data_IF_443181427543
#
_entry.id   IF_443181427543
#
_cell.length_a   1.000
_cell.length_b   1.000
_cell.length_c   1.000
_cell.angle_alpha   90.00
_cell.angle_beta   90.00
_cell.angle_gamma   90.00
#
_symmetry.space_group_name_H-M   'P 1'
#
loop_
_entity.id
_entity.type
_entity.pdbx_description
1 polymer ?
#
# COMPACT_ATOMS: atom_id res chain seq x y z
N UNK A 1 8.53 -10.27 -4.97
CA UNK A 1 8.43 -8.96 -4.94
C UNK A 1 8.62 -8.01 -6.49
N UNK A 2 9.62 -9.28 -6.90
CA UNK A 2 10.45 -9.09 -8.32
C UNK A 2 8.85 -8.83 -9.59
N UNK A 3 8.11 -9.79 -9.58
CA UNK A 3 7.03 -9.53 -10.39
C UNK A 3 6.17 -8.34 -10.27
N UNK A 4 6.16 -7.51 -8.78
CA UNK A 4 4.96 -6.44 -8.90
C UNK A 4 6.31 -5.17 -9.31
N UNK A 5 7.12 -5.35 -9.45
CA UNK A 5 8.13 -4.19 -9.61
C UNK A 5 7.91 -4.00 -10.68
N UNK A 6 8.33 -5.63 -12.13
CA UNK A 6 7.89 -5.34 -13.47
C UNK A 6 6.62 -5.09 -13.59
N UNK A 7 5.39 -5.21 -13.19
CA UNK A 7 3.86 -4.60 -13.21
C UNK A 7 4.19 -2.85 -13.13
N UNK A 8 4.91 -2.75 -12.26
CA UNK A 8 4.84 -1.39 -11.82
C UNK A 8 5.40 -0.24 -13.04
N UNK A 9 6.70 -1.07 -13.27
CA UNK A 9 7.39 -0.40 -14.48
C UNK A 9 6.78 -0.80 -15.85
N UNK A 10 5.77 -1.38 -16.31
CA UNK A 10 5.33 -1.99 -17.59
C UNK A 10 4.02 -0.56 -17.58
N UNK A 11 3.68 0.11 -16.59
CA UNK A 11 2.69 1.30 -16.45
C UNK A 11 3.55 2.55 -17.38
N UNK A 12 4.36 2.55 -17.54
CA UNK A 12 5.43 3.15 -18.57
C UNK A 12 6.85 4.03 -18.30
N UNK A 13 7.40 3.77 -19.05
CA UNK A 13 8.95 4.72 -18.95
C UNK A 13 9.07 5.59 -18.13
N UNK A 14 7.83 6.77 -18.20
CA UNK A 14 8.00 7.90 -17.30
C UNK A 14 7.96 7.89 -16.07
N UNK A 15 7.98 6.47 -15.39
CA UNK A 15 7.50 5.93 -14.06
C UNK A 15 8.54 4.93 -13.35
N UNK A 16 9.12 5.60 -12.28
CA UNK A 16 10.26 4.71 -11.46
C UNK A 16 9.69 4.34 -10.02
N UNK A 17 10.18 3.73 -9.47
CA UNK A 17 10.07 2.84 -8.15
C UNK A 17 11.46 2.80 -7.25
N UNK A 18 11.38 3.64 -6.06
CA UNK A 18 12.09 3.33 -4.93
C UNK A 18 12.11 2.05 -4.29
N UNK A 19 12.86 1.24 -4.12
CA UNK A 19 12.26 -0.17 -3.49
C UNK A 19 13.81 -0.59 -2.50
N UNK A 20 13.94 0.22 -1.05
CA UNK A 20 14.73 -0.15 0.13
C UNK A 20 14.65 -1.83 -0.20
N UNK A 21 16.00 -2.11 0.89
CA UNK A 21 15.08 -3.66 1.23
C UNK A 21 14.58 -3.88 2.69
N UNK A 22 14.02 -4.36 2.62
CA UNK A 22 12.54 -4.80 3.68
C UNK A 22 11.87 -3.43 4.10
N UNK A 23 11.69 -2.62 3.40
CA UNK A 23 10.54 -1.82 3.63
C UNK A 23 9.68 -1.10 2.59
N UNK A 24 8.42 -0.10 2.69
CA UNK A 24 7.79 0.13 1.75
C UNK A 24 8.27 0.74 0.03
N UNK A 25 7.68 0.79 -0.40
CA UNK A 25 8.25 0.92 -2.15
C UNK A 25 7.44 2.33 -2.43
N UNK A 26 8.20 3.13 -3.46
CA UNK A 26 7.80 4.34 -3.29
C UNK A 26 7.37 4.24 -4.87
N UNK A 27 6.76 4.58 -5.78
CA UNK A 27 6.24 4.82 -6.73
C UNK A 27 6.08 5.75 -7.18
N UNK A 28 6.67 6.47 -8.44
CA UNK A 28 6.64 8.00 -8.52
C UNK A 28 6.98 8.35 -10.12
N UNK A 29 6.34 9.58 -10.46
CA UNK A 29 6.58 9.83 -12.02
C UNK A 29 8.15 10.47 -12.14
N UNK A 30 9.16 10.21 -12.76
CA UNK A 30 10.28 10.36 -13.32
C UNK A 30 10.61 11.91 -13.54
N UNK A 31 9.67 12.91 -14.02
CA UNK A 31 9.77 14.20 -14.06
C UNK A 31 9.20 15.01 -13.05
N UNK A 32 8.65 14.61 -11.35
CA UNK A 32 8.44 15.22 -10.56
C UNK A 32 9.16 15.89 -9.82
N UNK A 33 9.29 16.64 -9.03
CA UNK A 33 10.18 17.44 -7.84
C UNK A 33 10.80 16.33 -7.20
N UNK A 34 12.47 16.24 -6.44
CA UNK A 34 12.42 15.43 -5.60
C UNK A 34 12.45 16.54 -4.27
N UNK A 35 11.82 15.63 -3.35
CA UNK A 35 11.99 16.82 -1.45
C UNK A 35 12.92 16.44 -1.75
N UNK A 36 13.94 17.32 -0.66
CA UNK A 36 14.62 17.85 -0.56
C UNK A 36 16.11 16.83 0.55
N UNK A 37 15.55 15.91 0.76
CA UNK A 37 15.98 14.87 1.45
C UNK A 37 15.30 13.41 0.89
N UNK A 38 14.81 13.38 0.32
CA UNK A 38 14.24 11.68 0.26
C UNK A 38 14.55 11.31 -1.39
N UNK A 39 15.23 9.80 -1.45
CA UNK A 39 15.98 9.64 -2.95
C UNK A 39 15.25 8.82 -3.89
N UNK A 40 13.49 9.78 -3.73
CA UNK A 40 12.43 9.47 -4.25
C UNK A 40 11.33 11.07 -4.66
N UNK A 41 10.58 11.06 -6.02
CA UNK A 41 10.10 12.25 -6.37
C UNK A 41 8.47 12.28 -5.85
N UNK A 42 8.05 13.45 -5.13
CA UNK A 42 6.99 14.02 -4.98
C UNK A 42 5.86 14.61 -6.26
N UNK A 43 4.71 14.36 -6.42
CA UNK A 43 3.82 12.98 -5.96
C UNK A 43 4.48 11.74 -5.86
N UNK A 44 4.20 10.99 -4.76
CA UNK A 44 4.22 9.12 -4.89
C UNK A 44 3.23 8.70 -4.58
N UNK A 45 3.42 7.12 -4.69
CA UNK A 45 2.17 6.49 -4.79
C UNK A 45 3.13 5.07 -3.18
N UNK A 46 2.60 5.15 -1.88
CA UNK A 46 3.24 3.95 -0.96
C UNK A 46 2.79 2.87 -1.38
N UNK A 47 3.46 1.97 -1.58
CA UNK A 47 3.14 0.49 -1.41
C UNK A 47 3.67 -0.27 -0.15
N UNK A 48 2.80 -0.78 0.74
CA UNK A 48 3.34 -1.57 1.95
C UNK A 48 3.32 -2.98 1.87
N UNK A 49 3.89 -4.01 2.10
CA UNK A 49 3.45 -5.47 2.14
C UNK A 49 3.33 -5.96 3.24
N UNK A 50 2.44 -6.68 3.11
CA UNK A 50 2.05 -8.08 4.40
C UNK A 50 2.77 -9.12 4.34
N UNK A 51 2.77 -9.73 5.32
CA UNK A 51 3.54 -11.26 5.63
C UNK A 51 1.96 -11.76 6.08
N UNK A 52 1.99 -12.97 6.32
CA UNK A 52 0.53 -13.35 6.54
C UNK A 52 1.10 -15.10 7.27
N UNK A 53 -0.02 -15.12 8.38
CA UNK A 53 -0.70 -16.80 9.14
C UNK A 53 -1.69 -17.64 8.63
N UNK A 54 -1.97 -18.43 9.38
CA UNK A 54 -3.19 -19.24 9.23
C UNK A 54 -4.82 -18.05 9.24
N UNK A 55 -4.69 -17.43 9.80
CA UNK A 55 -5.83 -16.28 10.80
C UNK A 55 -5.58 -15.15 10.38
N UNK A 56 -4.22 -14.19 10.05
CA UNK A 56 -4.12 -12.89 9.86
C UNK A 56 -3.48 -12.71 9.11
N UNK A 57 -3.64 -10.82 8.15
CA UNK A 57 -2.22 -10.41 7.75
C UNK A 57 -1.46 -9.80 8.90
N UNK A 58 -0.56 -9.14 8.25
CA UNK A 58 0.10 -7.94 9.17
C UNK A 58 1.67 -7.54 8.35
N UNK A 59 1.39 -5.87 8.50
CA UNK A 59 2.74 -5.33 8.19
C UNK A 59 4.20 -5.91 7.98
N UNK A 60 4.88 -5.79 7.46
CA UNK A 60 6.10 -6.29 7.02
C UNK A 60 7.23 -5.46 7.77
N UNK A 61 6.81 -4.36 7.61
CA UNK A 61 8.04 -3.38 8.88
C UNK A 61 7.34 -3.40 10.18
N UNK A 62 8.58 -3.73 10.66
CA UNK A 62 7.95 -4.02 12.48
C UNK A 62 7.63 -2.86 13.17
N UNK A 63 7.54 -1.66 12.83
CA UNK A 63 7.04 -0.72 13.40
C UNK A 63 5.75 -0.22 13.42
N UNK A 64 5.50 -0.66 12.15
CA UNK A 64 3.64 -1.23 11.71
C UNK A 64 3.06 -2.18 11.90
N UNK A 65 3.95 -3.45 12.42
CA UNK A 65 3.15 -4.87 12.43
C UNK A 65 1.96 -4.90 13.90
N UNK A 66 2.60 -3.83 14.76
CA UNK A 66 1.28 -4.44 15.87
C UNK A 66 0.11 -3.41 16.04
N UNK A 67 0.10 -2.46 14.82
CA UNK A 67 -1.47 -1.84 14.79
C UNK A 67 -1.62 -1.69 13.11
N UNK A 68 -0.47 -2.24 12.42
CA UNK A 68 -1.44 -3.01 11.20
C UNK A 68 -1.30 -4.59 11.18
N UNK A 69 -2.02 -5.06 11.82
CA UNK A 69 -2.57 -6.99 11.85
C UNK A 69 -3.94 -6.91 11.45
N UNK A 70 -4.58 -7.75 10.98
CA UNK A 70 -5.88 -7.67 10.75
C UNK A 70 -6.54 -9.29 10.89
N UNK A 71 -7.58 -9.76 11.15
CA UNK A 71 -8.04 -11.02 10.75
C UNK A 71 -8.44 -11.44 9.07
N UNK A 72 -7.93 -12.41 8.62
CA UNK A 72 -7.88 -12.63 7.15
C UNK A 72 -9.60 -12.58 6.62
N UNK A 73 -10.59 -12.90 7.71
CA UNK A 73 -12.00 -12.76 7.60
C UNK A 73 -12.19 -11.22 7.24
N UNK A 74 -11.81 -10.41 7.65
CA UNK A 74 -12.16 -8.83 7.25
C UNK A 74 -11.40 -8.30 6.10
N UNK A 75 -10.43 -9.44 6.03
CA UNK A 75 -10.01 -8.37 4.27
C UNK A 75 -10.28 -9.40 3.21
N UNK A 76 -10.36 -10.88 3.26
CA UNK A 76 -10.61 -11.79 2.27
C UNK A 76 -12.01 -11.73 2.22
N UNK A 77 -12.29 -13.11 1.19
CA UNK A 77 -12.41 -12.01 -0.30
C UNK A 77 -12.03 -10.87 -0.42
N UNK A 78 -11.57 -10.07 -1.29
CA UNK A 78 -11.01 -8.51 -1.45
C UNK A 78 -13.06 -7.77 -2.49
N UNK A 79 -13.22 -7.05 -2.22
CA UNK A 79 -14.15 -6.40 -2.81
C UNK A 79 -13.72 -5.13 -3.78
N UNK A 80 -14.68 -4.70 -4.53
CA UNK A 80 -14.13 -3.76 -5.72
C UNK A 80 -15.21 -2.30 -5.49
N UNK A 81 -14.41 -1.10 -5.21
CA UNK A 81 -15.00 0.11 -4.63
C UNK A 81 -14.58 1.16 -5.65
N UNK A 82 -14.90 2.34 -5.90
CA UNK A 82 -14.96 3.31 -6.41
C UNK A 82 -13.63 3.89 -6.02
N UNK A 83 -12.87 4.53 -6.75
CA UNK A 83 -11.42 5.59 -5.65
C UNK A 83 -10.80 6.23 -7.16
N UNK A 84 -10.85 7.31 -6.83
CA UNK A 84 -10.17 8.32 -8.03
C UNK A 84 -10.42 8.11 -9.60
N UNK A 85 -11.70 7.73 -9.85
CA UNK A 85 -12.00 7.15 -11.37
C UNK A 85 -12.24 5.62 -11.62
N UNK A 86 -11.41 5.08 -10.51
CA UNK A 86 -11.10 3.33 -10.81
C UNK A 86 -11.77 2.52 -10.12
N UNK A 87 -11.87 1.78 -10.43
CA UNK A 87 -12.76 0.17 -9.21
C UNK A 87 -11.66 -0.49 -8.65
N UNK A 88 -11.62 -0.08 -7.44
CA UNK A 88 -10.05 -0.84 -6.91
C UNK A 88 -10.27 -2.07 -5.96
N UNK A 89 -9.37 -2.74 -6.30
CA UNK A 89 -9.64 -4.03 -4.99
C UNK A 89 -9.25 -3.19 -3.11
N UNK A 90 -10.06 -3.51 -2.52
CA UNK A 90 -10.61 -3.25 -0.95
C UNK A 90 -10.83 -4.34 0.19
N UNK A 91 -10.76 -4.00 1.15
CA UNK A 91 -10.66 -5.61 2.45
C UNK A 91 -12.74 -5.48 2.08
N UNK A 92 -12.91 -6.44 2.22
CA UNK A 92 -14.43 -7.22 2.24
C UNK A 92 -14.87 -6.18 3.79
N UNK A 93 -14.57 -6.24 4.95
CA UNK A 93 -15.04 -5.45 6.05
C UNK A 93 -14.13 -4.44 6.06
N UNK A 94 -14.62 -3.30 5.33
CA UNK A 94 -14.00 -2.08 5.21
C UNK A 94 -13.98 -0.93 6.35
N UNK A 95 -15.13 -1.43 7.51
CA UNK A 95 -15.32 -0.93 8.61
C UNK A 95 -14.47 -0.77 9.60
N UNK A 96 -14.82 -2.87 9.42
CA UNK A 96 -14.00 -3.28 10.93
C UNK A 96 -12.41 -2.86 10.44
N UNK A 97 -11.94 -3.03 9.21
CA UNK A 97 -10.51 -2.53 9.19
C UNK A 97 -10.15 -0.66 9.12
N UNK A 98 -10.97 0.03 9.07
CA UNK A 98 -11.09 1.60 9.31
C UNK A 98 -10.72 1.84 10.80
N UNK A 99 -12.34 1.26 11.03
CA UNK A 99 -12.62 2.02 12.66
C UNK A 99 -11.05 0.97 13.78
N UNK A 100 -10.13 0.17 13.40
CA UNK A 100 -8.82 -0.25 14.08
C UNK A 100 -8.28 1.05 14.27
N UNK A 101 -7.74 1.04 13.15
CA UNK A 101 -6.30 2.31 13.39
C UNK A 101 -7.16 3.61 13.32
N UNK A 102 -8.38 4.18 12.78
CA UNK A 102 -8.93 5.57 12.00
C UNK A 102 -10.26 5.39 12.93
N UNK A 103 -10.91 6.74 13.32
CA UNK A 103 -12.26 7.07 13.91
C UNK A 103 -12.84 7.89 12.58
N UNK A 104 -13.90 7.11 12.16
CA UNK A 104 -14.57 8.02 11.10
C UNK A 104 -15.31 9.30 11.20
N UNK A 105 -15.38 9.60 12.58
CA UNK A 105 -16.08 10.67 13.04
C UNK A 105 -14.97 11.39 13.13
N UNK A 106 -13.37 11.42 12.85
CA UNK A 106 -12.69 12.58 12.78
C UNK A 106 -12.63 13.12 11.59
N UNK A 107 -12.91 12.34 10.47
CA UNK A 107 -13.14 12.73 8.53
C UNK A 107 -14.52 13.69 8.32
#
# INVERSE_FOLDING_TARGET
KDNLKQALLSTGDQFDTYSPDNDWWKFFWIKSDTLPSKPFRWPYIDNFFFSENNTHIFDESPTYRLSYSFPKHHIFPLSCHPFAGAMLPVPCNIYAVVNKNYSPKLC
#
